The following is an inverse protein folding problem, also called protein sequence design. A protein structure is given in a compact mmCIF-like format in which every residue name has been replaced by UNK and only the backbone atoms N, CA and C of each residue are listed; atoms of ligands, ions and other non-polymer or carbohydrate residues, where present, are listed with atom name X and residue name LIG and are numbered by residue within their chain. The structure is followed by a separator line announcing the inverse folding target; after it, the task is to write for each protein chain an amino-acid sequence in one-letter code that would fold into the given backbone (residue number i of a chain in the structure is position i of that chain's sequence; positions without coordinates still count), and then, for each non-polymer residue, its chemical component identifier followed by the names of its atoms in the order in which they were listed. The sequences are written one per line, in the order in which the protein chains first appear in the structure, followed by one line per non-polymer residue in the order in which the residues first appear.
data_IF_887807469296
#
_entry.id   IF_887807469296
#
_cell.length_a   1.000
_cell.length_b   1.000
_cell.length_c   1.000
_cell.angle_alpha   90.00
_cell.angle_beta   90.00
_cell.angle_gamma   90.00
#
_symmetry.space_group_name_H-M   'P 1'
#
loop_
_entity.id
_entity.type
_entity.pdbx_description
1 polymer ?
#
# COMPACT_ATOMS: atom_id res chain seq x y z
N UNK A 1 61.61 -21.52 -7.79
CA UNK A 1 60.39 -20.63 -7.35
C UNK A 1 60.45 -19.31 -8.20
N UNK A 2 60.41 -18.44 -9.47
CA UNK A 2 60.24 -17.85 -10.23
C UNK A 2 59.69 -16.62 -10.11
N UNK A 3 60.40 -15.68 -9.02
CA UNK A 3 59.86 -14.66 -8.44
C UNK A 3 59.69 -13.75 -9.75
N UNK A 4 60.15 -13.47 -11.01
CA UNK A 4 60.24 -13.02 -12.36
C UNK A 4 58.93 -13.55 -12.78
N UNK A 5 58.34 -14.64 -12.64
CA UNK A 5 57.00 -15.33 -13.72
C UNK A 5 55.99 -14.47 -13.02
N UNK A 6 56.24 -14.58 -11.55
CA UNK A 6 54.84 -14.05 -10.95
C UNK A 6 54.95 -13.14 -11.03
N UNK A 7 55.70 -12.19 -11.15
CA UNK A 7 55.76 -10.46 -11.70
C UNK A 7 55.23 -10.29 -12.82
N UNK A 8 55.49 -10.70 -13.88
CA UNK A 8 54.80 -10.78 -14.86
C UNK A 8 53.45 -11.55 -15.06
N UNK A 9 53.20 -12.21 -14.33
CA UNK A 9 51.55 -12.82 -14.58
C UNK A 9 50.44 -12.03 -13.40
N UNK A 10 51.38 -11.12 -12.59
CA UNK A 10 50.43 -10.11 -11.55
C UNK A 10 50.41 -9.00 -12.43
N UNK A 11 50.97 -8.23 -13.02
CA UNK A 11 51.15 -7.50 -14.18
C UNK A 11 50.16 -7.75 -15.25
N UNK A 12 50.36 -8.96 -16.03
CA UNK A 12 49.20 -9.21 -17.03
C UNK A 12 48.02 -9.10 -16.15
N UNK A 13 47.71 -9.78 -15.15
CA UNK A 13 46.18 -9.71 -14.85
C UNK A 13 45.44 -8.52 -14.34
N UNK A 14 46.54 -7.85 -13.84
CA UNK A 14 46.28 -6.84 -13.64
C UNK A 14 45.80 -6.13 -14.84
N UNK A 15 46.60 -6.16 -16.04
CA UNK A 15 46.03 -5.06 -16.83
C UNK A 15 44.73 -5.67 -18.05
N UNK A 16 44.79 -7.11 -17.99
CA UNK A 16 43.43 -7.84 -17.80
C UNK A 16 42.60 -7.23 -17.10
N UNK A 17 42.70 -7.09 -15.99
CA UNK A 17 41.40 -6.01 -14.76
C UNK A 17 41.56 -4.88 -15.39
N UNK A 18 42.34 -3.88 -15.60
CA UNK A 18 42.31 -2.48 -15.63
C UNK A 18 41.36 -2.47 -17.35
N UNK A 19 41.86 -3.04 -18.46
CA UNK A 19 40.92 -3.19 -19.75
C UNK A 19 39.89 -3.83 -19.83
N UNK A 20 39.54 -4.54 -18.92
CA UNK A 20 38.10 -5.21 -18.39
C UNK A 20 37.00 -3.90 -18.31
N UNK A 21 37.75 -2.90 -16.45
CA UNK A 21 36.89 -2.37 -16.15
C UNK A 21 36.99 -0.95 -17.03
N UNK A 22 37.80 -0.57 -18.13
CA UNK A 22 37.46 0.59 -18.63
C UNK A 22 36.58 -0.15 -19.75
N UNK A 23 36.47 -1.35 -20.30
CA UNK A 23 35.58 -1.55 -21.44
C UNK A 23 34.07 -1.58 -20.93
N UNK A 24 34.44 -1.89 -19.97
CA UNK A 24 32.74 -2.18 -19.06
C UNK A 24 32.07 -0.31 -19.02
N UNK A 25 32.86 0.06 -18.17
CA UNK A 25 32.51 1.55 -18.30
C UNK A 25 31.83 2.54 -19.50
N UNK A 26 33.06 2.24 -20.83
CA UNK A 26 32.55 2.48 -21.92
C UNK A 26 31.04 2.12 -22.62
N UNK A 27 31.22 0.40 -22.14
CA UNK A 27 29.35 0.12 -22.99
C UNK A 27 28.81 1.04 -21.70
N UNK A 28 28.93 1.12 -20.60
CA UNK A 28 27.39 1.80 -20.03
C UNK A 28 27.42 3.27 -20.51
N UNK A 29 28.57 4.01 -20.44
CA UNK A 29 28.20 5.60 -21.14
C UNK A 29 27.55 5.25 -22.34
N UNK A 30 28.07 4.41 -23.03
CA UNK A 30 27.21 4.41 -24.47
C UNK A 30 25.42 4.21 -24.02
N UNK A 31 25.29 3.07 -23.52
CA UNK A 31 24.33 2.30 -23.15
C UNK A 31 23.52 3.55 -22.62
N UNK A 32 23.97 4.43 -21.02
CA UNK A 32 22.90 5.35 -20.80
C UNK A 32 22.85 6.94 -21.94
N UNK A 33 23.81 6.83 -22.87
CA UNK A 33 23.61 7.73 -23.42
C UNK A 33 22.53 7.52 -24.83
N UNK A 34 22.41 6.81 -25.13
CA UNK A 34 21.21 5.67 -25.75
C UNK A 34 20.08 4.97 -25.66
N UNK A 35 20.03 4.61 -24.26
CA UNK A 35 18.82 3.84 -23.37
C UNK A 35 19.68 4.46 -21.73
N UNK A 36 18.94 5.23 -21.59
CA UNK A 36 19.44 5.29 -20.15
C UNK A 36 18.15 4.88 -19.44
N UNK A 37 18.54 4.57 -18.12
CA UNK A 37 18.06 3.96 -17.33
C UNK A 37 16.28 4.36 -16.68
N UNK A 38 15.64 4.62 -16.74
CA UNK A 38 14.46 5.39 -16.17
C UNK A 38 13.52 4.93 -15.16
N UNK A 39 13.52 5.37 -14.00
CA UNK A 39 12.88 4.12 -13.19
C UNK A 39 11.18 4.88 -13.31
N UNK A 40 10.35 4.00 -13.51
CA UNK A 40 8.95 4.20 -13.69
C UNK A 40 7.95 3.58 -12.72
N UNK A 41 7.69 4.65 -12.09
CA UNK A 41 6.71 4.59 -10.96
C UNK A 41 5.61 3.27 -11.28
N UNK A 42 5.12 2.24 -10.86
CA UNK A 42 3.65 1.69 -11.75
C UNK A 42 2.94 1.80 -10.67
N UNK A 43 1.93 2.07 -10.79
CA UNK A 43 0.53 2.33 -9.31
C UNK A 43 0.34 0.85 -9.65
N UNK A 44 0.34 -0.31 -8.62
CA UNK A 44 -0.26 -1.22 -8.30
C UNK A 44 -1.64 -0.77 -8.34
N UNK A 45 -2.76 -1.23 -8.99
CA UNK A 45 -4.08 -1.25 -8.94
C UNK A 45 -4.91 -2.40 -8.24
N UNK A 46 -6.09 -2.22 -7.19
CA UNK A 46 -6.68 -3.34 -6.86
C UNK A 46 -6.78 -4.05 -7.55
N UNK A 47 -7.13 -5.26 -7.00
CA UNK A 47 -7.76 -6.56 -9.01
C UNK A 47 -8.95 -6.03 -8.90
N UNK A 48 -9.97 -5.93 -10.10
CA UNK A 48 -10.69 -5.74 -10.05
C UNK A 48 -11.84 -7.48 -10.46
N UNK A 49 -12.38 -8.26 -8.79
CA UNK A 49 -12.54 -9.68 -9.02
C UNK A 49 -14.22 -9.74 -10.19
N UNK A 50 -14.94 -8.51 -10.26
CA UNK A 50 -15.57 -8.83 -11.79
C UNK A 50 -15.10 -8.49 -12.97
N UNK A 51 -13.95 -8.49 -13.46
CA UNK A 51 -13.03 -8.81 -14.79
C UNK A 51 -12.81 -10.74 -14.82
N UNK A 52 -14.02 -10.78 -14.93
CA UNK A 52 -14.25 -12.49 -15.55
C UNK A 52 -13.69 -12.61 -17.32
N UNK A 53 -13.72 -13.61 -17.02
CA UNK A 53 -13.09 -14.38 -18.44
C UNK A 53 -14.13 -13.88 -19.80
N UNK A 54 -15.11 -13.41 -19.30
CA UNK A 54 -16.54 -12.91 -20.13
C UNK A 54 -16.22 -11.33 -20.45
N UNK A 55 -16.36 -10.70 -19.49
CA UNK A 55 -15.66 -9.62 -19.58
C UNK A 55 -14.55 -9.40 -20.64
N UNK A 56 -13.54 -10.28 -20.27
CA UNK A 56 -12.14 -10.11 -20.90
C UNK A 56 -12.40 -10.25 -22.19
N UNK A 57 -13.20 -11.40 -22.93
CA UNK A 57 -13.61 -11.75 -24.25
C UNK A 57 -14.15 -10.48 -25.17
N UNK A 58 -15.39 -10.26 -24.64
CA UNK A 58 -15.80 -8.75 -24.98
C UNK A 58 -15.21 -7.96 -25.25
N UNK A 59 -14.19 -7.44 -24.40
CA UNK A 59 -12.94 -6.56 -24.93
C UNK A 59 -12.24 -6.69 -25.59
N UNK A 60 -11.97 -7.57 -25.93
CA UNK A 60 -11.33 -8.62 -27.18
C UNK A 60 -12.08 -8.30 -28.07
N UNK A 61 -13.35 -8.71 -28.29
CA UNK A 61 -14.32 -8.50 -29.68
C UNK A 61 -14.58 -6.67 -29.69
N UNK A 62 -14.37 -6.20 -28.58
CA UNK A 62 -14.57 -4.59 -29.06
C UNK A 62 -13.51 -4.11 -29.39
N UNK A 63 -11.86 -4.27 -28.80
CA UNK A 63 -10.79 -3.49 -29.58
C UNK A 63 -10.80 -4.15 -30.60
N UNK A 64 -10.86 -5.55 -31.59
CA UNK A 64 -10.49 -5.88 -32.76
C UNK A 64 -11.29 -5.16 -33.79
N UNK A 65 -13.09 -5.08 -33.37
CA UNK A 65 -13.70 -4.10 -33.88
C UNK A 65 -13.31 -2.64 -34.17
N UNK A 66 -12.87 -1.94 -33.28
CA UNK A 66 -12.30 -0.49 -33.09
C UNK A 66 -10.98 -0.95 -33.82
N UNK A 67 -10.15 -1.50 -33.91
CA UNK A 67 -9.23 -1.58 -34.82
C UNK A 67 -9.38 -1.23 -36.63
N UNK A 68 -10.38 -2.14 -36.44
CA UNK A 68 -11.13 -2.38 -38.15
C UNK A 68 -11.37 -1.55 -38.54
N UNK A 69 -12.22 -0.45 -37.26
CA UNK A 69 -13.49 0.68 -37.51
C UNK A 69 -11.57 2.05 -37.81
N UNK A 70 -11.07 1.72 -37.23
CA UNK A 70 -9.65 2.67 -37.43
C UNK A 70 -9.14 2.50 -38.61
N UNK A 71 -9.20 1.33 -39.09
CA UNK A 71 -8.52 1.61 -40.23
C UNK A 71 -9.16 1.24 -41.55
N UNK A 72 -10.29 0.73 -41.97
CA UNK A 72 -11.22 1.02 -42.57
C UNK A 72 -12.15 2.46 -42.99
N UNK A 73 -12.35 2.94 -41.82
CA UNK A 73 -12.58 4.40 -41.91
C UNK A 73 -14.42 4.11 -42.41
N UNK A 74 -15.24 2.93 -42.31
CA UNK A 74 -16.33 3.11 -42.82
C UNK A 74 -17.42 3.12 -41.85
N UNK A 75 -18.59 3.37 -41.97
CA UNK A 75 -19.53 3.44 -41.42
C UNK A 75 -20.30 2.11 -40.84
N UNK A 76 -20.25 1.10 -41.64
CA UNK A 76 -20.81 0.08 -41.41
C UNK A 76 -19.75 -0.67 -39.98
N UNK A 77 -18.03 -0.55 -39.96
CA UNK A 77 -17.13 -0.69 -39.22
C UNK A 77 -17.57 -0.07 -37.93
N UNK A 78 -18.24 1.36 -37.70
CA UNK A 78 -18.40 1.94 -36.84
C UNK A 78 -19.71 1.17 -36.01
N UNK A 79 -20.51 1.12 -36.79
CA UNK A 79 -21.92 0.59 -36.16
C UNK A 79 -21.31 -0.48 -35.48
N UNK A 80 -20.43 -2.02 -35.97
CA UNK A 80 -20.14 -2.88 -35.29
C UNK A 80 -19.41 -2.67 -34.30
N UNK A 81 -18.45 -1.93 -33.47
CA UNK A 81 -17.75 -1.27 -32.81
C UNK A 81 -18.73 -0.77 -31.92
N UNK A 82 -19.90 -0.08 -31.92
CA UNK A 82 -20.85 0.69 -31.85
C UNK A 82 -21.79 -0.33 -30.73
N UNK A 83 -22.08 -1.88 -31.53
CA UNK A 83 -22.50 -2.91 -30.83
C UNK A 83 -21.73 -3.59 -29.47
N UNK A 84 -20.40 -3.52 -30.10
CA UNK A 84 -19.50 -4.29 -29.36
C UNK A 84 -19.16 -3.73 -28.19
N UNK A 85 -19.22 -2.31 -27.94
CA UNK A 85 -19.36 -1.58 -27.09
C UNK A 85 -20.30 -1.18 -25.97
N UNK A 86 -21.82 -1.28 -26.70
CA UNK A 86 -22.79 -1.60 -25.84
C UNK A 86 -22.73 -2.80 -25.37
N UNK A 87 -22.40 -4.07 -26.02
CA UNK A 87 -22.27 -5.25 -25.22
C UNK A 87 -21.50 -5.57 -24.56
N UNK A 88 -20.21 -5.00 -24.38
CA UNK A 88 -19.29 -4.87 -23.30
C UNK A 88 -19.72 -4.17 -22.07
N UNK A 89 -20.41 -2.89 -22.54
CA UNK A 89 -20.88 -2.55 -21.13
C UNK A 89 -22.28 -3.17 -20.32
N UNK A 90 -22.63 -3.93 -20.87
CA UNK A 90 -23.48 -4.39 -20.04
C UNK A 90 -23.01 -5.85 -19.69
N UNK A 91 -22.12 -6.49 -20.41
CA UNK A 91 -21.69 -7.75 -19.41
C UNK A 91 -20.92 -6.81 -18.64
N UNK A 92 -19.90 -5.81 -18.42
CA UNK A 92 -19.03 -5.57 -17.14
C UNK A 92 -20.43 -4.76 -16.18
N UNK A 93 -21.63 -4.72 -16.43
CA UNK A 93 -22.62 -4.06 -15.47
C UNK A 93 -23.12 -5.10 -14.65
N UNK A 94 -23.61 -6.17 -15.94
CA UNK A 94 -23.94 -7.62 -15.10
C UNK A 94 -23.04 -8.12 -14.25
N UNK A 95 -21.68 -8.52 -14.70
CA UNK A 95 -20.82 -9.20 -13.39
C UNK A 95 -20.50 -8.36 -12.47
N UNK A 96 -20.20 -7.51 -12.75
CA UNK A 96 -20.03 -6.33 -11.33
C UNK A 96 -21.49 -6.35 -10.62
N UNK A 97 -22.71 -6.33 -11.09
CA UNK A 97 -24.01 -6.40 -10.60
C UNK A 97 -23.75 -7.49 -9.56
N UNK A 98 -23.64 -9.05 -10.11
CA UNK A 98 -23.36 -10.32 -9.75
C UNK A 98 -22.39 -10.68 -8.46
N UNK A 99 -21.17 -9.91 -8.67
CA UNK A 99 -20.14 -10.27 -7.38
C UNK A 99 -20.53 -9.07 -6.46
N UNK A 100 -21.02 -8.06 -6.34
CA UNK A 100 -21.14 -7.43 -5.43
C UNK A 100 -22.72 -7.98 -4.82
N UNK A 101 -23.77 -8.64 -5.10
CA UNK A 101 -24.87 -8.96 -4.93
C UNK A 101 -24.56 -10.49 -4.14
N UNK A 102 -23.48 -11.21 -4.72
CA UNK A 102 -23.00 -12.63 -3.82
C UNK A 102 -22.23 -12.07 -2.81
N UNK A 103 -21.46 -10.72 -2.63
CA UNK A 103 -20.53 -10.57 -1.64
C UNK A 103 -21.45 -10.12 -0.61
N UNK A 104 -22.85 -8.98 -0.88
CA UNK A 104 -23.90 -8.88 0.18
C UNK A 104 -24.54 -9.68 0.94
N UNK A 105 -24.87 -11.01 -0.04
CA UNK A 105 -25.38 -12.10 0.58
C UNK A 105 -24.64 -13.02 1.32
N UNK A 106 -23.35 -12.91 0.74
CA UNK A 106 -22.55 -13.89 1.61
C UNK A 106 -21.41 -13.07 3.42
N UNK A 107 -22.42 -12.00 3.47
CA UNK A 107 -21.99 -10.96 4.67
C UNK A 107 -22.56 -11.71 6.10
N UNK A 108 -22.06 -12.06 6.73
CA UNK A 108 -22.65 -12.96 8.01
C UNK A 108 -23.09 -12.11 9.11
N UNK A 109 -22.60 -10.43 9.15
CA UNK A 109 -22.67 -9.44 9.60
C UNK A 109 -22.88 -7.95 9.29
N UNK A 110 -23.66 -7.31 9.75
CA UNK A 110 -24.26 -5.99 9.79
C UNK A 110 -22.95 -5.58 10.11
N UNK A 111 -21.77 -5.48 10.69
CA UNK A 111 -20.54 -5.33 10.64
C UNK A 111 -19.71 -5.48 9.03
N UNK A 112 -19.75 -6.26 8.29
CA UNK A 112 -19.36 -6.65 7.14
C UNK A 112 -19.92 -5.65 6.40
N UNK A 113 -21.14 -5.85 6.21
CA UNK A 113 -21.92 -5.04 5.03
C UNK A 113 -22.03 -3.88 5.16
N UNK A 114 -21.67 -3.02 6.07
CA UNK A 114 -21.18 -1.17 6.71
C UNK A 114 -19.93 -1.51 6.54
N UNK A 115 -19.43 -2.10 7.15
CA UNK A 115 -17.66 -1.78 5.94
C UNK A 115 -17.39 -2.18 4.45
N UNK A 116 -18.57 -3.16 3.96
CA UNK A 116 -18.71 -2.77 2.28
C UNK A 116 -19.39 -1.91 1.29
N UNK A 117 -20.34 -1.26 2.44
CA UNK A 117 -21.18 -0.12 1.89
C UNK A 117 -19.98 1.22 2.10
N UNK A 118 -19.36 1.31 3.29
CA UNK A 118 -18.13 2.25 3.40
C UNK A 118 -16.95 1.76 1.90
N UNK A 119 -16.79 0.96 2.09
CA UNK A 119 -15.50 0.59 0.95
C UNK A 119 -16.17 1.18 -0.73
N UNK A 120 -17.58 0.61 -0.77
CA UNK A 120 -18.53 1.03 -1.89
C UNK A 120 -18.50 2.43 -2.22
N UNK A 121 -18.88 3.03 -1.02
CA UNK A 121 -18.75 4.70 -1.20
C UNK A 121 -17.41 5.77 -1.18
N UNK A 122 -16.29 4.60 -0.76
CA UNK A 122 -15.12 5.77 -1.16
C UNK A 122 -14.87 5.74 0.68
N UNK A 123 -15.46 5.39 1.52
CA UNK A 123 -15.48 6.37 2.88
C UNK A 123 -14.48 5.14 3.84
N UNK A 124 -13.46 4.48 3.15
CA UNK A 124 -12.38 3.89 3.92
C UNK A 124 -11.64 4.92 4.65
N UNK A 125 -11.75 4.46 5.26
CA UNK A 125 -10.93 5.13 6.94
C UNK A 125 -9.74 4.53 7.04
N UNK A 126 -9.09 5.24 6.05
CA UNK A 126 -7.02 4.69 6.10
C UNK A 126 -6.92 5.40 7.68
N UNK A 127 -6.35 4.59 8.75
CA UNK A 127 -5.90 4.99 9.94
C UNK A 127 -4.37 5.31 9.53
N UNK A 128 -4.49 6.58 9.02
CA UNK A 128 -2.82 7.17 8.45
C UNK A 128 -2.74 8.49 9.87
N UNK A 129 -1.64 8.08 10.45
CA UNK A 129 -1.41 9.33 11.09
C UNK A 129 -0.74 10.46 10.42
N UNK A 130 -0.95 11.45 10.81
CA UNK A 130 -0.44 12.66 10.28
C UNK A 130 0.86 12.46 9.82
N UNK A 131 0.77 12.28 8.85
CA UNK A 131 2.46 13.03 7.70
C UNK A 131 2.85 13.91 7.68
N UNK A 132 2.42 14.85 8.89
CA UNK A 132 3.35 16.13 9.05
C UNK A 132 3.84 16.31 10.03
N UNK A 133 4.08 14.90 11.10
CA UNK A 133 4.37 14.87 12.22
C UNK A 133 5.44 13.52 12.95
N UNK A 134 7.02 14.07 12.67
CA UNK A 134 7.85 12.95 13.01
C UNK A 134 7.44 12.11 14.18
N UNK A 135 7.36 10.54 14.69
CA UNK A 135 7.08 9.80 15.08
C UNK A 135 7.35 10.25 16.40
N UNK A 136 8.41 10.88 16.86
CA UNK A 136 8.76 10.72 18.30
C UNK A 136 8.33 12.11 18.41
N UNK A 137 8.12 12.97 18.11
CA UNK A 137 7.23 14.66 18.59
C UNK A 137 5.69 14.28 18.49
N UNK A 138 5.43 12.81 17.71
CA UNK A 138 4.06 12.93 18.19
C UNK A 138 3.60 12.06 19.53
N UNK A 139 4.51 10.80 19.57
CA UNK A 139 4.48 10.19 21.07
C UNK A 139 4.06 11.87 22.25
N UNK A 140 5.51 12.73 22.17
CA UNK A 140 5.60 13.75 22.82
C UNK A 140 4.25 14.30 23.41
N UNK A 141 3.68 15.16 21.78
CA UNK A 141 2.52 15.64 22.40
C UNK A 141 1.29 14.51 22.76
N UNK A 142 1.46 13.68 22.40
CA UNK A 142 0.38 12.43 22.94
C UNK A 142 0.42 12.55 24.35
N UNK A 143 1.50 12.10 24.59
CA UNK A 143 2.02 12.61 26.33
C UNK A 143 1.44 13.62 26.83
N UNK A 144 1.78 15.02 26.11
CA UNK A 144 1.77 16.08 27.06
C UNK A 144 -0.16 16.56 27.27
N UNK A 145 -0.48 16.04 26.14
CA UNK A 145 -2.11 15.82 25.97
C UNK A 145 -2.54 15.35 27.07
N UNK A 146 -2.42 13.87 26.91
CA UNK A 146 -3.04 13.50 28.19
C UNK A 146 -2.52 13.69 29.80
N UNK A 147 -1.32 14.68 30.28
CA UNK A 147 -0.96 15.29 30.99
C UNK A 147 -1.95 16.39 31.15
N UNK A 148 -2.10 17.73 30.61
CA UNK A 148 -2.76 18.53 30.52
C UNK A 148 -4.14 18.24 30.19
N UNK A 149 -4.33 17.11 29.93
CA UNK A 149 -5.82 16.39 30.25
C UNK A 149 -6.82 16.36 31.84
N UNK A 150 -5.55 15.66 31.77
CA UNK A 150 -5.76 15.13 33.65
C UNK A 150 -5.93 16.37 34.59
N UNK A 151 -4.70 17.19 34.30
CA UNK A 151 -4.67 18.45 35.32
C UNK A 151 -5.90 19.29 34.74
N UNK A 152 -6.50 19.69 34.04
CA UNK A 152 -7.65 20.36 33.51
C UNK A 152 -8.80 19.97 34.11
N UNK A 153 -9.02 18.00 33.80
CA UNK A 153 -10.27 17.48 34.62
C UNK A 153 -9.61 17.60 36.17
N UNK A 154 -8.93 17.45 36.67
CA UNK A 154 -8.31 17.74 38.04
C UNK A 154 -9.33 19.12 38.33
N UNK A 155 -8.40 20.21 38.01
CA UNK A 155 -8.55 21.61 38.46
C UNK A 155 -10.24 21.41 38.02
N UNK A 156 -10.95 21.32 37.22
CA UNK A 156 -12.72 21.80 37.21
C UNK A 156 -13.43 21.20 38.20
N UNK A 157 -12.57 19.90 39.15
CA UNK A 157 -13.75 19.06 39.77
C UNK A 157 -12.93 19.76 40.68
N UNK A 158 -12.16 20.13 41.87
CA UNK A 158 -11.46 20.78 42.09
C UNK A 158 -12.54 22.46 42.81
N UNK A 159 -12.70 22.90 41.47
CA UNK A 159 -13.66 24.24 41.48
C UNK A 159 -15.04 23.85 41.98
N UNK A 160 -15.49 22.77 41.25
CA UNK A 160 -16.78 22.78 41.66
C UNK A 160 -17.41 22.05 43.26
N UNK A 161 -16.50 21.17 43.89
CA UNK A 161 -16.84 20.04 44.69
C UNK A 161 -15.46 21.05 46.25
N UNK A 162 -14.99 22.05 45.94
CA UNK A 162 -13.65 22.02 47.06
C UNK A 162 -12.68 20.89 47.07
N UNK A 163 -13.12 19.86 46.70
CA UNK A 163 -11.76 18.50 47.22
C UNK A 163 -10.13 18.93 46.43
N UNK A 164 -9.18 19.24 47.62
CA UNK A 164 -8.47 19.10 47.37
C UNK A 164 -7.82 17.82 46.84
N UNK A 165 -7.29 17.49 45.65
CA UNK A 165 -6.63 16.42 45.53
C UNK A 165 -4.83 16.38 46.07
N UNK A 166 -4.86 14.99 46.46
CA UNK A 166 -3.14 14.79 47.29
C UNK A 166 -2.59 15.09 45.82
N UNK A 167 -1.08 15.61 46.15
CA UNK A 167 0.06 15.90 45.17
C UNK A 167 0.39 14.23 44.74
N UNK A 168 0.24 14.32 43.20
CA UNK A 168 0.62 13.12 42.92
C UNK A 168 1.90 12.15 43.57
N UNK A 169 1.75 11.10 44.77
CA UNK A 169 2.59 10.69 45.70
C UNK A 169 3.59 9.67 44.23
N UNK A 170 4.78 9.89 44.74
CA UNK A 170 5.63 9.24 44.27
C UNK A 170 5.21 7.32 43.74
N UNK A 171 4.80 6.77 42.99
CA UNK A 171 4.96 5.54 42.92
C UNK A 171 5.49 4.81 44.40
N UNK A 172 5.18 4.31 45.40
CA UNK A 172 6.15 3.37 46.66
C UNK A 172 5.87 1.87 46.17
N UNK A 173 5.11 1.40 44.96
CA UNK A 173 4.85 0.16 44.40
C UNK A 173 5.81 -0.61 43.59
N UNK A 174 6.34 -1.49 43.86
CA UNK A 174 6.88 -2.67 43.13
C UNK A 174 6.52 -2.37 41.43
N UNK A 175 7.88 -2.00 40.97
CA UNK A 175 8.06 -1.66 39.01
C UNK A 175 7.55 -3.12 38.95
N UNK A 176 6.45 -2.81 38.01
CA UNK A 176 6.50 -4.39 36.81
C UNK A 176 7.32 -4.55 35.46
N UNK A 177 8.56 -5.00 36.05
CA UNK A 177 9.98 -5.17 35.39
C UNK A 177 9.46 -6.26 34.22
N UNK A 178 8.40 -7.47 34.09
CA UNK A 178 8.11 -8.54 33.03
C UNK A 178 6.57 -8.75 33.16
N UNK A 179 6.35 -9.03 32.00
CA UNK A 179 5.17 -9.12 32.35
C UNK A 179 4.87 -10.77 32.27
N UNK A 180 4.17 -11.64 33.05
CA UNK A 180 4.22 -12.89 33.21
C UNK A 180 2.90 -13.89 33.00
N UNK A 181 2.99 -14.28 32.20
CA UNK A 181 1.63 -15.07 31.85
C UNK A 181 1.16 -15.73 32.55
N UNK A 182 -0.43 -14.75 32.75
CA UNK A 182 -0.77 -15.29 34.09
C UNK A 182 -1.69 -16.68 33.50
N UNK A 183 -1.58 -17.14 34.45
CA UNK A 183 -2.50 -19.21 34.77
C UNK A 183 -3.98 -18.57 35.20
N UNK A 184 -4.64 -20.19 34.60
CA UNK A 184 -6.39 -20.37 34.80
C UNK A 184 -6.50 -20.02 36.14
N UNK A 185 -5.31 -20.79 36.98
CA UNK A 185 -6.03 -20.33 38.34
C UNK A 185 -5.94 -19.16 39.45
N UNK A 186 -5.28 -17.77 38.47
CA UNK A 186 -5.15 -16.86 39.19
C UNK A 186 -6.00 -15.81 38.69
N UNK A 187 -6.77 -15.87 37.37
CA UNK A 187 -8.42 -14.88 36.91
C UNK A 187 -9.49 -15.82 37.50
N UNK A 188 -9.61 -16.72 38.42
CA UNK A 188 -10.51 -17.17 38.91
C UNK A 188 -10.42 -16.66 40.68
N UNK A 189 -11.95 -16.10 40.74
CA UNK A 189 -12.25 -14.90 41.89
C UNK A 189 -13.48 -15.99 42.39
#
# INVERSE_FOLDING_TARGET
MDIFTSDINTSLTQIECMTYVALKDSIKDILDKHAAEREISVKRRKPAPWITRAVKAAKQKQRKAERQWRKLGTQVHRDIYIHHRKNTKSIVVAEKRQYLNEKVLSSGSSKELFSLTNQLLGKEKKATLPDSVPCDKLCENLMSFFVDKIDTIRLNLCLENGIQFPPCEEFHGQFLSEFKLVNESQVKK
#
